data_IF_379303551975
#
_entry.id   IF_379303551975
#
_cell.length_a   1.000
_cell.length_b   1.000
_cell.length_c   1.000
_cell.angle_alpha   90.00
_cell.angle_beta   90.00
_cell.angle_gamma   90.00
#
_symmetry.space_group_name_H-M   'P 1'
#
loop_
_entity.id
_entity.type
_entity.pdbx_description
1 polymer ?
#
# COMPACT_ATOMS: atom_id res chain seq x y z
N UNK A 1 -13.89 -18.88 -0.74
CA UNK A 1 -15.17 -18.70 -1.05
C UNK A 1 -15.81 -17.36 -1.90
N UNK A 2 -15.13 -16.45 -0.87
CA UNK A 2 -15.68 -14.96 -1.48
C UNK A 2 -15.41 -14.62 -3.03
N UNK A 3 -14.11 -15.13 -2.94
CA UNK A 3 -13.27 -14.75 -4.33
C UNK A 3 -13.88 -15.38 -5.39
N UNK A 4 -14.49 -16.98 -4.96
CA UNK A 4 -15.15 -17.39 -6.00
C UNK A 4 -17.05 -16.84 -6.66
N UNK A 5 -17.22 -16.58 -5.25
CA UNK A 5 -18.53 -15.91 -5.25
C UNK A 5 -18.39 -14.34 -5.92
N UNK A 6 -17.37 -14.01 -5.50
CA UNK A 6 -17.35 -12.66 -6.81
C UNK A 6 -16.75 -12.78 -8.25
N UNK A 7 -15.56 -13.48 -8.74
CA UNK A 7 -15.81 -14.43 -9.99
C UNK A 7 -16.93 -14.72 -10.57
N UNK A 8 -17.63 -15.81 -9.88
CA UNK A 8 -18.50 -16.21 -10.23
C UNK A 8 -20.07 -15.54 -10.91
N UNK A 9 -20.00 -14.53 -9.68
CA UNK A 9 -21.20 -13.23 -10.20
C UNK A 9 -20.57 -12.58 -11.49
N UNK A 10 -19.61 -11.61 -11.24
CA UNK A 10 -19.15 -10.46 -12.14
C UNK A 10 -19.55 -11.15 -13.66
N UNK A 11 -19.81 -11.77 -14.16
CA UNK A 11 -20.15 -12.33 -15.41
C UNK A 11 -21.76 -11.76 -15.76
N UNK A 12 -22.30 -12.41 -14.76
CA UNK A 12 -23.84 -12.09 -14.55
C UNK A 12 -24.28 -10.98 -14.21
N UNK A 13 -23.36 -10.08 -13.46
CA UNK A 13 -23.65 -8.53 -13.20
C UNK A 13 -22.99 -7.81 -14.06
N UNK A 14 -21.64 -7.90 -14.94
CA UNK A 14 -21.34 -7.06 -15.92
C UNK A 14 -22.38 -7.19 -17.02
N UNK A 15 -23.00 -8.50 -17.33
CA UNK A 15 -24.01 -8.50 -18.40
C UNK A 15 -25.54 -7.84 -18.52
N UNK A 16 -25.55 -7.27 -17.12
CA UNK A 16 -27.01 -6.62 -16.87
C UNK A 16 -26.69 -4.78 -16.81
N UNK A 17 -25.73 -4.35 -17.22
CA UNK A 17 -25.42 -3.48 -17.09
C UNK A 17 -24.92 -2.80 -18.59
N UNK A 18 -25.12 -1.35 -18.39
CA UNK A 18 -25.60 -0.79 -19.78
C UNK A 18 -23.85 0.15 -19.48
N UNK A 19 -22.94 -0.28 -20.87
CA UNK A 19 -21.91 -0.23 -20.78
C UNK A 19 -21.78 0.92 -22.12
N UNK A 20 -22.69 1.43 -22.55
CA UNK A 20 -23.01 2.17 -24.06
C UNK A 20 -22.00 3.45 -23.68
N UNK A 21 -22.27 4.25 -22.18
CA UNK A 21 -21.63 5.52 -21.78
C UNK A 21 -19.87 5.32 -21.69
N UNK A 22 -19.50 4.14 -21.93
CA UNK A 22 -17.78 4.35 -21.66
C UNK A 22 -17.24 3.77 -23.20
N UNK A 23 -16.76 4.65 -23.50
CA UNK A 23 -16.03 4.48 -24.97
C UNK A 23 -14.83 3.55 -24.45
N UNK A 24 -15.07 2.34 -24.72
CA UNK A 24 -14.15 0.91 -24.32
C UNK A 24 -13.14 1.04 -25.64
N UNK A 25 -13.85 1.63 -26.82
CA UNK A 25 -13.42 1.48 -28.24
C UNK A 25 -11.77 2.96 -27.92
N UNK A 26 -12.23 3.89 -27.45
CA UNK A 26 -10.77 4.84 -27.11
C UNK A 26 -9.83 3.87 -26.11
N UNK A 27 -10.10 3.21 -25.50
CA UNK A 27 -9.26 2.53 -24.17
C UNK A 27 -9.05 1.61 -24.95
N UNK A 28 -9.28 0.65 -25.41
CA UNK A 28 -9.32 -0.65 -26.11
C UNK A 28 -8.16 0.07 -27.65
N UNK A 29 -8.50 0.90 -28.09
CA UNK A 29 -7.59 1.34 -29.46
C UNK A 29 -5.87 1.71 -28.68
N UNK A 30 -5.87 2.06 -27.40
CA UNK A 30 -4.94 3.12 -26.58
C UNK A 30 -4.11 1.61 -26.22
N UNK A 31 -4.93 0.55 -25.39
CA UNK A 31 -4.52 -0.88 -25.03
C UNK A 31 -4.09 -1.04 -25.96
N UNK A 32 -4.45 -1.81 -27.52
CA UNK A 32 -4.06 -2.82 -28.30
C UNK A 32 -2.62 -2.17 -28.72
N UNK A 33 -1.88 -0.88 -28.61
CA UNK A 33 -0.66 -0.75 -28.97
C UNK A 33 0.18 -0.68 -28.04
N UNK A 34 -0.03 -0.89 -26.70
CA UNK A 34 0.99 -1.73 -25.74
C UNK A 34 0.96 -3.28 -25.91
N UNK A 35 1.90 -3.73 -24.75
CA UNK A 35 2.63 -4.92 -24.68
C UNK A 35 1.57 -5.71 -24.50
N UNK A 36 0.77 -5.59 -23.34
CA UNK A 36 -0.49 -6.16 -22.69
C UNK A 36 -1.49 -6.06 -23.41
N UNK A 37 -1.94 -5.45 -24.62
CA UNK A 37 -3.10 -5.18 -24.98
C UNK A 37 -3.07 -6.02 -26.41
N UNK A 38 -1.60 -5.60 -26.99
CA UNK A 38 -1.66 -5.77 -28.58
C UNK A 38 -1.98 -7.52 -28.86
N UNK A 39 -1.48 -8.55 -27.79
CA UNK A 39 -2.06 -9.98 -28.38
C UNK A 39 -3.22 -10.24 -28.46
N UNK A 40 -4.05 -9.19 -28.12
CA UNK A 40 -5.47 -9.51 -27.87
C UNK A 40 -6.24 -9.36 -28.72
N UNK A 41 -6.00 -7.62 -29.44
CA UNK A 41 -6.24 -7.26 -30.50
C UNK A 41 -5.82 -7.85 -32.22
N UNK A 42 -5.17 -8.52 -31.98
CA UNK A 42 -4.34 -9.16 -33.19
C UNK A 42 -5.83 -10.14 -33.80
N UNK A 43 -6.47 -11.11 -33.12
CA UNK A 43 -7.53 -11.81 -33.75
C UNK A 43 -8.80 -11.02 -34.31
N UNK A 44 -8.95 -9.71 -33.27
CA UNK A 44 -10.16 -8.43 -34.05
C UNK A 44 -9.56 -8.16 -35.39
N UNK A 45 -8.17 -7.42 -35.44
CA UNK A 45 -7.78 -7.22 -36.52
C UNK A 45 -8.04 -7.86 -38.12
N UNK A 46 -7.24 -9.07 -37.82
CA UNK A 46 -7.45 -10.82 -38.57
C UNK A 46 -9.03 -10.46 -39.48
N UNK A 47 -9.91 -10.66 -37.81
CA UNK A 47 -11.22 -10.71 -38.61
C UNK A 47 -12.18 -9.61 -39.04
N UNK A 48 -11.15 -8.18 -38.71
CA UNK A 48 -11.69 -7.05 -39.58
C UNK A 48 -11.28 -6.81 -41.51
N UNK A 49 -10.52 -8.03 -41.00
CA UNK A 49 -9.49 -8.13 -42.57
C UNK A 49 -8.57 -6.92 -43.10
N UNK A 50 -8.30 -6.16 -41.60
CA UNK A 50 -6.91 -5.07 -41.55
C UNK A 50 -5.63 -5.80 -41.20
N UNK A 51 -5.54 -6.67 -42.19
CA UNK A 51 -3.60 -7.23 -42.21
C UNK A 51 -2.49 -6.28 -41.63
N UNK A 52 -2.55 -5.19 -42.35
CA UNK A 52 -1.04 -4.22 -41.56
C UNK A 52 -1.94 -3.52 -40.19
N UNK A 53 -2.62 -3.39 -39.41
CA UNK A 53 -2.75 -3.39 -38.21
C UNK A 53 -2.45 -4.60 -37.19
N UNK A 54 -3.00 -5.73 -37.76
CA UNK A 54 -2.42 -6.95 -36.86
C UNK A 54 -1.04 -7.48 -37.35
N UNK A 55 -0.49 -6.90 -38.58
CA UNK A 55 1.13 -7.36 -39.00
C UNK A 55 2.02 -6.00 -37.85
N UNK A 56 1.32 -4.95 -37.79
CA UNK A 56 2.37 -3.95 -36.65
C UNK A 56 2.01 -4.15 -35.35
N UNK A 57 0.78 -5.21 -35.15
CA UNK A 57 0.61 -5.47 -33.61
C UNK A 57 1.29 -6.51 -33.27
N UNK A 58 1.79 -7.45 -34.13
CA UNK A 58 2.45 -8.90 -34.01
C UNK A 58 4.01 -8.59 -33.99
N UNK A 59 4.02 -7.20 -34.65
CA UNK A 59 5.19 -7.02 -34.58
C UNK A 59 5.70 -6.39 -33.59
N UNK A 60 4.87 -5.75 -32.50
CA UNK A 60 5.48 -5.28 -31.01
C UNK A 60 5.17 -6.29 -30.25
N UNK A 61 4.37 -7.19 -30.30
CA UNK A 61 4.71 -8.80 -29.73
C UNK A 61 5.68 -9.36 -29.69
N UNK A 62 6.48 -9.42 -30.98
CA UNK A 62 7.41 -9.77 -31.19
C UNK A 62 8.76 -9.01 -30.68
N UNK A 63 8.89 -7.80 -30.90
CA UNK A 63 9.69 -6.83 -30.33
C UNK A 63 10.05 -7.07 -28.51
N UNK A 64 8.96 -7.16 -27.92
CA UNK A 64 8.24 -7.10 -26.25
C UNK A 64 9.02 -8.43 -26.26
N UNK A 65 8.63 -10.02 -26.96
CA UNK A 65 9.47 -11.14 -26.88
C UNK A 65 11.28 -11.10 -26.92
N UNK A 66 11.51 -10.79 -28.18
CA UNK A 66 12.99 -10.24 -28.74
C UNK A 66 13.70 -9.43 -27.19
N UNK A 67 13.02 -8.40 -27.15
CA UNK A 67 13.99 -7.62 -26.23
C UNK A 67 13.29 -8.50 -24.53
N UNK A 68 12.23 -8.77 -24.29
CA UNK A 68 12.03 -9.31 -22.42
C UNK A 68 12.68 -10.70 -22.43
N UNK A 69 12.37 -11.64 -23.30
CA UNK A 69 13.25 -13.31 -23.52
C UNK A 69 14.84 -12.72 -22.73
N UNK A 70 15.61 -11.88 -23.25
CA UNK A 70 16.93 -11.87 -23.43
C UNK A 70 17.26 -11.06 -22.09
N UNK A 71 16.50 -9.88 -22.17
CA UNK A 71 16.81 -9.64 -20.48
C UNK A 71 16.54 -10.26 -19.49
N UNK A 72 14.93 -11.38 -19.43
CA UNK A 72 14.47 -12.06 -18.50
C UNK A 72 15.79 -12.71 -18.23
N UNK A 73 15.92 -13.37 -18.76
CA UNK A 73 17.42 -14.23 -19.23
C UNK A 73 18.47 -14.08 -18.17
N UNK A 74 19.18 -12.73 -18.57
CA UNK A 74 20.25 -12.04 -17.86
C UNK A 74 19.82 -12.11 -16.68
N UNK A 75 18.57 -11.37 -16.42
CA UNK A 75 18.25 -10.68 -14.68
C UNK A 75 17.76 -12.49 -13.86
N UNK A 76 17.64 -13.70 -14.79
CA UNK A 76 17.39 -14.94 -13.90
C UNK A 76 18.96 -15.29 -13.78
N UNK A 77 19.79 -15.49 -14.47
CA UNK A 77 20.77 -15.91 -14.80
C UNK A 77 21.76 -15.11 -13.30
N UNK A 78 21.83 -13.44 -13.40
CA UNK A 78 22.32 -12.88 -12.68
C UNK A 78 21.68 -13.42 -10.98
N UNK A 79 20.50 -13.21 -10.68
CA UNK A 79 19.72 -13.75 -9.97
C UNK A 79 19.75 -15.13 -9.17
N UNK A 80 20.43 -15.93 -10.39
CA UNK A 80 20.91 -17.20 -9.59
C UNK A 80 22.06 -17.37 -9.62
N UNK A 81 22.79 -16.70 -10.10
CA UNK A 81 24.24 -17.36 -9.79
C UNK A 81 25.08 -16.01 -8.41
N UNK A 82 23.92 -14.83 -8.58
CA UNK A 82 24.25 -14.46 -7.21
C UNK A 82 23.97 -14.15 -5.88
N UNK A 83 23.56 -15.81 -5.67
CA UNK A 83 23.20 -15.97 -4.19
C UNK A 83 24.07 -16.83 -4.01
N UNK A 84 25.05 -15.93 -3.11
CA UNK A 84 26.84 -16.58 -2.30
C UNK A 84 27.57 -16.66 -3.21
N UNK A 85 27.99 -16.05 -4.09
CA UNK A 85 29.16 -16.08 -4.54
C UNK A 85 30.44 -15.29 -3.82
N UNK A 86 31.69 -16.15 -3.09
CA UNK A 86 32.33 -15.42 -2.35
C UNK A 86 33.37 -14.73 -3.64
N UNK A 87 32.86 -13.73 -3.98
CA UNK A 87 33.54 -12.67 -4.96
C UNK A 87 33.90 -11.52 -3.97
N UNK A 88 35.19 -11.71 -3.81
CA UNK A 88 36.48 -10.94 -2.81
C UNK A 88 35.17 -9.15 -3.18
N UNK A 89 35.74 -8.88 -1.89
CA UNK A 89 35.09 -7.19 -1.37
C UNK A 89 36.19 -6.54 -2.32
N UNK A 90 35.28 -6.09 -3.39
CA UNK A 90 36.11 -4.89 -4.54
C UNK A 90 35.34 -3.77 -4.03
N UNK A 91 36.57 -3.29 -3.72
CA UNK A 91 35.94 -2.25 -3.33
C UNK A 91 34.53 -0.88 -1.85
N UNK A 92 34.96 -0.80 -1.17
CA UNK A 92 34.70 0.00 -0.11
C UNK A 92 33.34 1.09 -0.91
N UNK A 93 32.17 0.51 -1.55
CA UNK A 93 31.02 1.25 -1.72
C UNK A 93 30.72 1.98 -0.49
N UNK A 94 31.03 3.18 0.24
CA UNK A 94 31.06 3.03 1.40
C UNK A 94 29.31 3.09 1.86
N UNK A 95 29.52 1.91 3.02
CA UNK A 95 28.62 1.57 3.59
C UNK A 95 27.32 2.64 4.46
N UNK A 96 27.28 4.12 4.14
CA UNK A 96 26.76 4.90 4.38
C UNK A 96 26.08 5.52 3.53
N UNK A 97 24.35 5.14 4.18
CA UNK A 97 23.78 5.64 3.52
C UNK A 97 23.15 6.87 3.34
N UNK A 98 22.93 7.80 3.05
CA UNK A 98 22.74 9.19 2.39
C UNK A 98 21.71 9.45 2.83
N UNK A 99 20.58 8.72 2.67
CA UNK A 99 19.76 8.85 3.66
C UNK A 99 19.40 9.14 4.96
N UNK A 100 20.19 8.12 5.74
CA UNK A 100 20.69 7.84 7.17
C UNK A 100 21.66 8.99 7.45
N UNK A 101 22.51 9.61 7.09
CA UNK A 101 22.87 10.45 7.54
C UNK A 101 22.14 12.00 7.63
N UNK A 102 21.44 12.08 6.42
CA UNK A 102 21.12 13.02 6.20
C UNK A 102 19.21 13.16 7.67
N UNK A 103 19.16 11.72 7.45
CA UNK A 103 18.10 11.66 8.92
C UNK A 103 18.57 12.29 10.08
N UNK A 104 19.77 11.84 10.46
CA UNK A 104 20.44 12.27 11.73
C UNK A 104 20.82 14.04 11.74
N UNK A 105 21.41 14.41 10.49
CA UNK A 105 21.78 15.88 10.18
C UNK A 105 20.36 17.00 10.77
N UNK A 106 19.10 16.38 10.97
CA UNK A 106 17.62 16.61 10.84
C UNK A 106 16.78 15.85 12.75
N UNK A 107 17.76 15.30 13.18
CA UNK A 107 17.98 15.10 14.57
C UNK A 107 17.22 13.70 15.37
N UNK A 108 16.91 13.28 14.04
CA UNK A 108 16.43 11.82 14.35
C UNK A 108 17.85 10.73 14.94
N UNK A 109 17.33 10.18 15.73
CA UNK A 109 18.13 9.44 16.45
C UNK A 109 19.20 8.38 15.81
N UNK A 110 20.31 8.17 16.06
CA UNK A 110 21.30 7.32 14.88
C UNK A 110 20.22 5.88 14.73
N UNK A 111 20.05 5.30 15.77
CA UNK A 111 19.23 4.22 15.71
C UNK A 111 18.02 4.02 15.02
N UNK A 112 17.19 5.07 14.96
CA UNK A 112 16.03 5.14 13.93
C UNK A 112 15.83 5.48 12.85
N UNK A 113 17.41 6.33 12.83
CA UNK A 113 17.93 6.67 11.10
C UNK A 113 18.26 5.42 10.53
N UNK A 114 18.68 4.05 11.29
CA UNK A 114 19.76 3.29 10.19
C UNK A 114 18.13 2.22 10.54
N UNK A 115 17.46 2.57 11.16
CA UNK A 115 16.19 1.36 10.83
C UNK A 115 15.33 2.05 9.85
N UNK A 116 15.08 3.18 9.27
CA UNK A 116 14.61 3.66 8.19
C UNK A 116 15.24 3.85 7.34
N UNK A 117 16.60 3.48 7.06
CA UNK A 117 17.52 2.94 5.95
C UNK A 117 17.03 1.97 5.25
N UNK A 118 17.00 1.02 6.66
CA UNK A 118 16.50 -0.70 5.92
C UNK A 118 15.98 -0.52 5.67
N UNK A 119 14.56 -0.32 6.10
CA UNK A 119 12.86 0.29 5.72
C UNK A 119 12.58 0.45 4.50
N UNK A 120 13.41 1.25 4.08
CA UNK A 120 13.45 2.56 2.55
C UNK A 120 13.80 1.10 1.50
N UNK A 121 14.78 0.19 2.08
CA UNK A 121 15.59 -0.62 0.85
C UNK A 121 14.53 -1.47 0.62
N UNK A 122 13.36 -1.88 1.58
CA UNK A 122 12.83 -3.14 1.54
C UNK A 122 11.64 -2.33 0.78
N UNK A 123 11.03 -1.22 1.23
CA UNK A 123 10.14 -0.83 -0.25
C UNK A 123 10.68 -1.04 -1.44
N UNK A 124 11.99 -0.61 -1.74
CA UNK A 124 12.15 -0.37 -3.49
C UNK A 124 12.59 -2.09 -3.70
N UNK A 125 12.88 -2.88 -3.00
CA UNK A 125 13.18 -4.40 -3.26
C UNK A 125 13.10 -5.48 -2.83
N UNK A 126 12.02 -5.60 -1.54
CA UNK A 126 11.67 -6.46 -1.81
C UNK A 126 10.11 -7.24 -1.81
N UNK A 127 10.07 -8.15 -2.75
CA UNK A 127 8.85 -8.59 -3.32
C UNK A 127 7.29 -8.40 -2.18
N UNK A 128 7.62 -8.76 -0.95
CA UNK A 128 6.75 -8.62 0.13
C UNK A 128 6.44 -7.34 -0.05
N UNK A 129 7.57 -6.14 0.15
CA UNK A 129 6.67 -4.97 0.60
C UNK A 129 6.05 -4.54 -0.97
N UNK A 130 6.56 -4.93 -2.01
CA UNK A 130 6.00 -4.44 -3.09
C UNK A 130 4.51 -4.82 -3.56
N UNK A 131 4.26 -6.36 -3.33
CA UNK A 131 2.93 -6.48 -3.40
C UNK A 131 2.24 -5.87 -2.78
N UNK A 132 2.06 -5.41 -1.43
CA UNK A 132 1.85 -4.63 -0.41
C UNK A 132 1.56 -3.18 -0.97
N UNK A 133 2.60 -2.47 -1.51
CA UNK A 133 2.45 -1.52 -2.38
C UNK A 133 1.39 -1.54 -3.78
N UNK A 134 1.21 -2.59 -4.40
CA UNK A 134 0.42 -2.92 -5.44
C UNK A 134 -1.15 -2.82 -5.25
N UNK A 135 -1.13 -3.45 -3.30
CA UNK A 135 -2.54 -3.14 -2.77
C UNK A 135 -2.87 -1.41 -2.28
N UNK A 136 -1.94 -0.65 -1.89
CA UNK A 136 -2.11 0.26 -2.36
C UNK A 136 -2.81 1.52 -3.44
N UNK A 137 -2.33 0.54 -4.52
CA UNK A 137 -2.57 1.38 -5.41
C UNK A 137 -4.64 0.99 -5.84
N UNK A 138 -4.69 -0.60 -5.95
CA UNK A 138 -5.98 -1.02 -6.01
C UNK A 138 -6.90 -0.61 -5.09
N UNK A 139 -7.27 -1.04 -4.11
CA UNK A 139 -8.09 -0.42 -2.93
C UNK A 139 -8.86 0.67 -3.09
N UNK A 140 -8.02 1.87 -3.17
CA UNK A 140 -8.34 3.23 -3.31
C UNK A 140 -8.78 3.16 -4.74
N UNK A 141 -9.13 2.78 -5.79
CA UNK A 141 -9.89 2.70 -7.35
C UNK A 141 -11.19 2.02 -7.12
N UNK A 142 -11.34 1.23 -5.90
CA UNK A 142 -12.82 0.37 -5.56
C UNK A 142 -14.05 1.56 -5.44
N UNK A 143 -13.98 2.52 -4.65
CA UNK A 143 -15.04 3.14 -4.58
C UNK A 143 -15.00 4.27 -5.83
N UNK A 144 -13.91 4.19 -7.02
CA UNK A 144 -14.50 4.84 -8.42
C UNK A 144 -15.38 3.68 -9.22
N UNK A 145 -14.79 2.66 -9.05
CA UNK A 145 -15.59 1.44 -10.02
C UNK A 145 -16.78 1.55 -8.73
N UNK A 146 -16.68 1.10 -7.64
CA UNK A 146 -18.19 1.18 -7.35
C UNK A 146 -19.09 2.29 -7.22
N UNK A 147 -18.78 3.96 -7.84
CA UNK A 147 -19.64 4.47 -8.02
C UNK A 147 -19.95 4.59 -9.75
N UNK A 148 -18.69 4.31 -10.60
CA UNK A 148 -19.25 4.13 -11.68
C UNK A 148 -20.62 2.89 -11.81
N UNK A 149 -20.52 1.65 -11.18
CA UNK A 149 -21.23 0.71 -10.75
C UNK A 149 -22.64 0.98 -11.03
N UNK A 150 -22.78 1.94 -9.37
CA UNK A 150 -24.24 2.55 -9.28
C UNK A 150 -24.27 3.39 -10.21
N UNK A 151 -23.80 4.24 -10.84
CA UNK A 151 -24.61 5.19 -11.62
C UNK A 151 -24.90 4.95 -13.12
N UNK A 152 -25.13 3.28 -13.18
CA UNK A 152 -25.10 2.65 -14.74
C UNK A 152 -26.16 1.78 -14.35
N UNK A 153 -26.76 1.80 -12.99
CA UNK A 153 -28.30 1.33 -12.33
C UNK A 153 -29.55 2.44 -12.70
N UNK A 154 -30.13 2.58 -12.97
CA UNK A 154 -32.05 2.89 -13.20
C UNK A 154 -32.13 3.85 -12.29
N UNK A 155 -31.25 3.73 -11.14
CA UNK A 155 -31.47 4.76 -9.60
C UNK A 155 -30.95 6.37 -10.27
N UNK A 156 -30.91 6.69 -11.01
CA UNK A 156 -30.77 7.91 -11.65
C UNK A 156 -29.83 9.17 -11.50
N UNK A 157 -28.57 8.70 -10.99
CA UNK A 157 -27.61 8.91 -10.30
C UNK A 157 -26.65 9.62 -11.50
N UNK A 158 -26.31 10.48 -11.77
CA UNK A 158 -25.54 10.82 -12.88
C UNK A 158 -23.89 10.49 -12.78
N UNK A 159 -23.38 9.76 -13.67
CA UNK A 159 -22.60 9.13 -13.39
C UNK A 159 -21.09 9.94 -13.02
N UNK A 160 -20.68 11.42 -13.48
CA UNK A 160 -20.08 12.49 -12.91
C UNK A 160 -19.87 12.84 -11.55
N UNK A 161 -21.29 12.50 -11.32
CA UNK A 161 -21.74 12.95 -9.52
C UNK A 161 -21.26 11.58 -8.77
N UNK A 162 -21.46 10.55 -9.06
CA UNK A 162 -21.43 9.99 -8.54
C UNK A 162 -19.64 9.56 -8.48
N UNK A 163 -18.98 9.97 -9.17
CA UNK A 163 -17.35 9.68 -9.42
C UNK A 163 -16.91 10.68 -8.63
N UNK A 164 -17.63 11.58 -8.97
CA UNK A 164 -16.80 13.20 -8.03
C UNK A 164 -16.89 13.06 -6.51
N UNK A 165 -17.96 12.10 -6.18
CA UNK A 165 -18.27 11.62 -4.38
C UNK A 165 -17.01 11.10 -4.05
N UNK A 166 -16.79 9.85 -5.14
CA UNK A 166 -16.30 8.53 -4.67
C UNK A 166 -14.28 9.08 -4.59
N UNK A 167 -14.09 9.83 -5.72
CA UNK A 167 -12.48 10.46 -5.92
C UNK A 167 -11.67 10.89 -4.62
N UNK A 168 -13.31 11.45 -3.45
CA UNK A 168 -12.61 11.85 -2.40
C UNK A 168 -12.34 10.71 -1.07
N UNK A 169 -12.54 9.86 -1.25
CA UNK A 169 -12.12 8.39 -0.79
C UNK A 169 -10.74 8.03 -0.59
N UNK A 170 -10.64 8.29 -1.83
CA UNK A 170 -8.90 7.98 -2.56
C UNK A 170 -7.89 8.14 -1.82
N UNK A 171 -7.24 9.03 -0.92
CA UNK A 171 -6.69 9.77 -0.56
C UNK A 171 -6.46 9.01 1.35
N UNK A 172 -7.94 9.02 1.74
CA UNK A 172 -8.21 8.83 3.07
C UNK A 172 -7.98 6.56 2.79
N UNK A 173 -8.01 5.94 1.94
CA UNK A 173 -8.11 4.41 1.83
C UNK A 173 -6.84 4.31 2.04
N UNK A 174 -5.61 5.06 0.64
CA UNK A 174 -4.41 5.56 0.67
C UNK A 174 -3.96 5.32 2.11
N UNK A 175 -4.27 6.06 2.55
CA UNK A 175 -3.32 6.50 3.81
C UNK A 175 -3.62 5.43 4.96
N UNK A 176 -4.90 4.95 4.87
CA UNK A 176 -5.19 3.63 5.94
C UNK A 176 -4.53 2.89 5.39
N UNK A 177 -4.55 2.43 4.59
CA UNK A 177 -3.86 1.41 4.46
C UNK A 177 -2.57 1.33 3.91
N UNK A 178 -1.93 2.28 3.73
CA UNK A 178 -0.36 2.21 4.16
C UNK A 178 0.23 2.51 5.03
N UNK A 179 -0.66 3.25 6.27
CA UNK A 179 0.04 3.63 7.10
C UNK A 179 -0.39 1.81 8.25
N UNK A 180 -1.15 1.28 7.83
CA UNK A 180 -1.27 -0.09 8.06
C UNK A 180 -0.20 -1.04 7.54
N UNK A 181 0.52 -1.05 6.39
CA UNK A 181 1.35 -1.84 6.13
C UNK A 181 2.26 -2.32 6.94
N UNK A 182 2.58 -1.60 8.06
CA UNK A 182 3.46 -1.55 8.87
C UNK A 182 3.45 -2.57 9.97
N UNK A 183 1.96 -2.79 10.23
CA UNK A 183 1.61 -3.71 11.42
C UNK A 183 1.84 -5.06 11.78
N UNK A 184 3.02 -5.69 10.92
CA UNK A 184 3.88 -6.76 10.32
C UNK A 184 4.84 -6.70 10.17
N UNK A 185 5.26 -5.37 10.15
CA UNK A 185 6.93 -5.17 9.51
C UNK A 185 8.02 -6.07 10.45
N UNK A 186 7.87 -6.59 11.67
CA UNK A 186 8.68 -7.12 12.83
C UNK A 186 9.11 -8.72 12.11
N UNK A 187 6.93 -9.50 11.94
CA UNK A 187 6.99 -10.57 11.47
C UNK A 187 7.87 -10.90 9.93
N UNK A 188 7.84 -9.56 9.25
CA UNK A 188 8.46 -9.70 8.25
C UNK A 188 10.26 -9.85 8.32
N UNK A 189 11.17 -9.33 9.06
CA UNK A 189 12.05 -9.76 9.82
C UNK A 189 12.69 -10.76 9.79
N UNK A 190 11.75 -11.82 10.25
CA UNK A 190 11.64 -13.20 10.34
C UNK A 190 13.23 -13.15 11.78
N UNK A 191 13.80 -14.50 11.49
CA UNK A 191 14.94 -14.33 11.98
C UNK A 191 15.86 -13.45 12.13
N UNK A 192 15.77 -12.53 11.59
CA UNK A 192 17.40 -11.16 11.22
C UNK A 192 16.81 -10.18 12.12
N UNK A 193 15.37 -9.85 12.53
CA UNK A 193 15.09 -9.70 14.33
C UNK A 193 16.42 -9.87 15.31
N UNK A 194 16.58 -11.04 15.10
CA UNK A 194 18.34 -11.09 16.06
C UNK A 194 19.13 -10.00 16.35
N UNK A 195 19.46 -9.20 15.04
CA UNK A 195 20.73 -8.11 14.90
C UNK A 195 20.05 -6.74 15.81
N UNK A 196 18.22 -6.53 15.81
CA UNK A 196 17.76 -5.55 16.95
C UNK A 196 17.94 -5.78 18.35
N UNK A 197 18.25 -7.31 18.30
CA UNK A 197 18.25 -7.70 19.75
C UNK A 197 19.70 -7.89 20.25
N UNK A 198 20.58 -7.83 19.54
CA UNK A 198 22.32 -8.44 19.65
C UNK A 198 22.96 -7.12 19.73
N UNK A 199 22.00 -5.78 18.66
CA UNK A 199 22.51 -4.77 19.12
C UNK A 199 21.78 -3.26 20.25
N UNK A 200 20.99 -4.21 20.81
CA UNK A 200 20.48 -3.03 21.56
C UNK A 200 19.48 -2.10 21.38
N UNK A 201 18.89 -2.46 20.09
CA UNK A 201 18.07 -1.29 20.09
C UNK A 201 16.86 -1.03 20.51
N UNK A 202 16.90 0.48 21.18
CA UNK A 202 15.91 0.70 21.76
C UNK A 202 14.52 0.56 21.14
N UNK A 203 13.67 0.34 21.79
CA UNK A 203 12.56 -0.13 20.68
C UNK A 203 11.80 1.19 20.50
N UNK A 204 11.57 2.19 20.94
CA UNK A 204 11.22 3.79 20.29
C UNK A 204 12.05 4.32 19.21
N UNK A 205 13.41 3.72 18.68
CA UNK A 205 14.41 3.32 17.90
C UNK A 205 13.58 2.69 16.52
N UNK A 206 13.40 1.68 17.06
CA UNK A 206 13.03 0.68 16.22
C UNK A 206 11.66 0.93 15.35
N UNK A 207 10.31 1.60 16.14
CA UNK A 207 9.41 2.04 16.06
C UNK A 207 9.07 2.91 15.34
N UNK A 208 10.26 4.12 15.31
CA UNK A 208 9.93 5.35 14.62
C UNK A 208 10.82 5.00 13.69
N UNK A 209 11.76 4.29 13.37
CA UNK A 209 12.55 3.99 12.41
C UNK A 209 11.70 3.34 11.21
N UNK A 210 10.95 2.12 11.52
CA UNK A 210 9.87 1.86 10.57
C UNK A 210 8.80 2.81 10.11
N UNK A 211 8.32 3.39 11.17
CA UNK A 211 7.42 4.29 10.92
C UNK A 211 7.62 5.72 10.00
N UNK A 212 8.77 5.93 9.77
CA UNK A 212 9.72 6.75 8.85
C UNK A 212 9.84 6.12 7.78
N UNK A 213 10.38 4.45 7.47
CA UNK A 213 10.22 4.27 6.18
C UNK A 213 9.10 4.35 5.69
N UNK A 214 7.73 4.47 5.83
CA UNK A 214 6.73 4.54 5.05
C UNK A 214 6.51 5.76 5.29
N UNK A 215 6.41 6.63 6.38
CA UNK A 215 5.49 8.35 6.48
C UNK A 215 6.94 8.69 4.93
N UNK A 216 7.97 8.78 4.94
CA UNK A 216 8.65 9.25 4.34
C UNK A 216 8.58 9.70 2.47
N UNK A 217 7.36 8.44 2.46
CA UNK A 217 6.92 8.38 0.64
C UNK A 217 5.36 8.57 1.16
N UNK A 218 4.78 7.73 1.79
CA UNK A 218 3.65 8.07 1.78
C UNK A 218 2.45 8.87 1.93
N UNK A 219 3.31 9.75 2.81
CA UNK A 219 2.85 11.29 3.25
C UNK A 219 2.53 12.10 1.86
N UNK A 220 3.91 12.33 1.15
CA UNK A 220 4.01 13.06 0.24
C UNK A 220 2.93 12.71 -0.85
N UNK A 221 2.87 11.26 -0.79
CA UNK A 221 1.66 10.74 -1.84
C UNK A 221 0.23 10.78 -1.26
N UNK A 222 0.36 10.73 -0.31
CA UNK A 222 -1.45 10.71 0.01
C UNK A 222 -1.82 12.75 0.22
N UNK A 223 -1.18 13.13 1.13
CA UNK A 223 -1.26 14.91 0.50
C UNK A 223 -1.96 15.23 -0.79
N UNK A 224 -0.71 14.97 -1.52
CA UNK A 224 -1.02 15.31 -2.91
C UNK A 224 -2.35 15.01 -3.62
N UNK A 225 -2.47 13.07 -3.14
CA UNK A 225 -4.16 13.05 -3.37
C UNK A 225 -4.76 14.21 -2.71
N UNK A 226 -5.23 13.91 -1.54
CA UNK A 226 -5.65 14.48 -0.71
C UNK A 226 -6.28 15.68 -1.18
N UNK A 227 -5.65 16.85 -2.10
CA UNK A 227 -5.68 17.99 -2.61
C UNK A 227 -6.19 17.76 -4.42
N UNK A 228 -5.76 16.61 -4.68
CA UNK A 228 -5.58 16.86 -6.49
C UNK A 228 -6.96 15.85 -6.68
N UNK A 229 -7.78 15.19 -5.61
CA UNK A 229 -8.78 14.17 -6.01
C UNK A 229 -9.90 14.80 -5.29
N UNK A 230 -10.02 16.00 -4.54
CA UNK A 230 -11.53 16.92 -4.84
C UNK A 230 -11.24 18.17 -6.03
N UNK A 231 -9.86 18.55 -5.95
CA UNK A 231 -10.32 19.59 -7.02
C UNK A 231 -10.47 18.86 -8.35
N UNK A 232 -10.14 17.53 -8.54
CA UNK A 232 -10.11 16.77 -10.10
C UNK A 232 -11.78 16.90 -9.89
N UNK A 233 -12.54 16.40 -8.81
CA UNK A 233 -13.82 16.44 -8.77
C UNK A 233 -14.90 17.34 -8.41
N UNK A 234 -14.15 18.37 -8.93
CA UNK A 234 -15.24 19.60 -8.89
C UNK A 234 -15.93 20.26 -7.17
N UNK A 235 -14.79 19.63 -6.40
CA UNK A 235 -15.09 19.82 -4.80
C UNK A 235 -13.83 20.24 -4.31
N UNK A 236 -13.50 21.22 -4.73
CA UNK A 236 -12.43 21.65 -4.15
C UNK A 236 -12.72 22.36 -2.79
N UNK A 237 -13.99 22.81 -1.88
CA UNK A 237 -14.00 23.31 -0.76
C UNK A 237 -14.05 22.14 0.27
N UNK A 238 -14.10 20.95 -0.41
CA UNK A 238 -13.56 19.97 0.53
C UNK A 238 -12.02 19.66 1.02
N UNK A 239 -11.23 19.81 0.53
CA UNK A 239 -9.87 19.87 0.12
C UNK A 239 -9.23 19.53 1.92
N UNK A 240 -9.92 20.72 3.18
CA UNK A 240 -9.25 20.45 4.24
C UNK A 240 -10.26 19.57 4.63
N UNK A 241 -10.97 19.01 4.69
CA UNK A 241 -11.92 17.76 5.30
C UNK A 241 -11.10 16.38 4.51
N UNK A 242 -10.93 16.49 3.19
CA UNK A 242 -10.26 15.50 2.63
C UNK A 242 -9.20 15.32 3.70
N UNK A 243 -8.13 16.33 3.60
CA UNK A 243 -7.13 16.03 4.17
C UNK A 243 -6.43 15.80 5.85
N UNK A 244 -7.44 16.58 6.44
CA UNK A 244 -7.40 16.22 7.64
C UNK A 244 -8.13 14.90 7.87
N UNK A 245 -8.93 14.28 7.25
CA UNK A 245 -9.41 12.42 7.06
C UNK A 245 -7.85 11.92 7.07
N UNK A 246 -7.22 12.69 5.83
CA UNK A 246 -6.00 11.83 5.74
C UNK A 246 -5.26 11.74 6.60
N UNK A 247 -5.00 13.26 7.29
CA UNK A 247 -3.68 12.44 8.28
C UNK A 247 -4.00 12.10 9.25
N UNK A 248 -5.31 11.64 9.86
CA UNK A 248 -5.47 11.36 11.14
C UNK A 248 -5.60 9.48 10.62
N UNK A 249 -6.26 9.42 9.86
CA UNK A 249 -5.93 7.57 9.16
C UNK A 249 -4.48 7.36 9.22
N UNK A 250 -3.84 8.34 8.54
CA UNK A 250 -2.53 7.94 8.23
C UNK A 250 -1.05 7.92 9.89
N UNK A 251 -2.00 8.82 10.78
CA UNK A 251 -0.78 8.50 12.01
C UNK A 251 -1.70 8.01 12.87
N UNK A 252 -3.05 7.58 13.12
CA UNK A 252 -3.88 6.37 13.53
C UNK A 252 -3.52 4.98 13.18
N UNK A 253 -3.67 4.93 11.90
CA UNK A 253 -2.94 3.67 11.35
C UNK A 253 -1.19 3.40 11.82
N UNK A 254 -0.35 4.52 11.34
CA UNK A 254 1.40 4.08 12.27
C UNK A 254 1.00 3.88 13.32
N UNK A 255 0.08 4.55 14.09
CA UNK A 255 0.51 3.88 16.07
C UNK A 255 0.20 3.01 16.26
N UNK A 256 -1.49 2.73 15.52
CA UNK A 256 -2.08 1.64 15.91
C UNK A 256 -0.99 0.38 15.42
N UNK A 257 -0.18 0.36 14.09
CA UNK A 257 0.33 -0.53 13.34
C UNK A 257 1.22 -0.90 14.56
N UNK A 258 1.70 0.57 14.87
CA UNK A 258 3.23 0.42 15.42
C UNK A 258 2.95 -0.46 17.20
N UNK A 259 2.00 -0.15 17.59
CA UNK A 259 1.01 -1.17 18.95
C UNK A 259 1.29 -2.77 18.68
N UNK A 260 0.19 -3.23 17.62
CA UNK A 260 0.06 -4.42 17.09
C UNK A 260 0.73 -5.06 17.04
N UNK A 261 1.70 -4.64 15.89
CA UNK A 261 3.07 -5.78 15.49
C UNK A 261 4.09 -6.19 16.48
N UNK A 262 4.19 -5.24 17.72
CA UNK A 262 4.93 -5.89 19.30
C UNK A 262 3.83 -6.44 19.93
N UNK A 263 2.49 -6.34 20.09
CA UNK A 263 1.83 -6.89 21.00
C UNK A 263 1.63 -7.76 20.48
N UNK A 264 0.78 -7.91 19.13
CA UNK A 264 -0.01 -9.73 18.40
C UNK A 264 0.81 -10.03 17.65
N UNK A 265 2.10 -10.44 17.71
CA UNK A 265 2.67 -11.14 16.32
C UNK A 265 1.99 -12.34 15.72
N UNK A 266 2.21 -12.26 14.74
CA UNK A 266 1.72 -13.37 13.73
C UNK A 266 2.49 -13.91 12.71
N UNK A 267 2.34 -15.16 11.84
CA UNK A 267 3.13 -16.16 11.12
C UNK A 267 2.95 -15.04 9.72
N UNK A 268 4.36 -14.12 9.02
CA UNK A 268 4.52 -13.71 8.06
C UNK A 268 5.31 -14.49 6.67
N UNK A 269 4.49 -14.90 5.54
CA UNK A 269 5.92 -14.80 4.39
C UNK A 269 7.15 -15.29 4.53
N UNK A 270 7.88 -16.03 4.96
CA UNK A 270 9.22 -16.31 5.35
C UNK A 270 10.25 -15.90 4.36
N UNK A 271 11.56 -15.42 4.68
CA UNK A 271 12.45 -14.58 3.73
C UNK A 271 12.45 -15.79 2.15
N UNK A 272 12.71 -15.51 0.77
CA UNK A 272 12.93 -16.61 -0.15
C UNK A 272 11.35 -17.23 -0.61
N UNK A 273 10.76 -17.11 0.35
CA UNK A 273 8.75 -17.79 -0.11
C UNK A 273 7.84 -16.77 -0.85
N UNK A 274 7.10 -17.05 -1.81
CA UNK A 274 6.62 -16.62 -2.51
C UNK A 274 5.31 -15.53 -1.54
N UNK A 275 5.34 -14.27 -1.81
CA UNK A 275 4.93 -13.10 -1.08
C UNK A 275 2.96 -14.17 -0.92
N UNK A 276 2.55 -14.76 -1.81
CA UNK A 276 1.65 -15.02 -2.05
C UNK A 276 1.30 -16.40 -1.38
N UNK A 277 2.44 -17.28 -0.77
CA UNK A 277 1.88 -18.24 0.18
C UNK A 277 1.13 -17.86 1.23
N UNK A 278 0.21 -18.48 1.70
CA UNK A 278 -0.46 -18.11 3.06
C UNK A 278 -0.11 -19.37 3.76
N UNK A 279 0.61 -19.34 5.00
CA UNK A 279 0.67 -19.77 6.02
C UNK A 279 -1.13 -20.75 6.77
N UNK A 280 -0.88 -21.39 6.74
CA UNK A 280 -2.18 -21.97 7.11
C UNK A 280 -2.60 -22.30 7.99
N UNK A 281 -1.97 -22.03 8.93
CA UNK A 281 -1.73 -22.50 10.40
C UNK A 281 -2.37 -21.33 11.60
N UNK A 282 -2.47 -20.35 11.11
CA UNK A 282 -2.45 -18.63 11.71
C UNK A 282 -3.60 -17.79 12.07
N UNK A 283 -4.68 -18.44 10.92
CA UNK A 283 -6.02 -17.60 10.46
C UNK A 283 -6.69 -16.97 11.16
N UNK A 284 -6.63 -17.56 12.52
CA UNK A 284 -7.36 -17.43 14.13
C UNK A 284 -7.17 -16.20 14.44
N UNK A 285 -5.49 -16.50 14.85
CA UNK A 285 -4.34 -15.18 15.27
C UNK A 285 -4.30 -13.90 14.21
N UNK A 286 -4.44 -13.95 13.17
CA UNK A 286 -4.33 -13.01 11.82
C UNK A 286 -5.59 -12.02 12.10
N UNK A 287 -6.97 -13.09 11.98
CA UNK A 287 -7.86 -12.21 12.10
C UNK A 287 -8.27 -11.30 13.33
N UNK A 288 -8.06 -11.64 14.82
CA UNK A 288 -7.79 -11.13 15.61
C UNK A 288 -7.00 -10.36 15.81
N UNK A 289 -6.06 -9.80 15.09
CA UNK A 289 -5.10 -8.90 15.26
C UNK A 289 -5.36 -7.88 14.39
N UNK A 290 -6.07 -8.54 13.37
CA UNK A 290 -6.64 -6.94 12.46
C UNK A 290 -7.84 -6.80 12.54
N UNK A 291 -8.69 -7.51 12.63
CA UNK A 291 -9.87 -6.84 13.47
C UNK A 291 -9.83 -6.19 14.52
N UNK A 292 -9.33 -6.31 15.33
CA UNK A 292 -8.84 -5.44 16.82
C UNK A 292 -7.94 -3.90 16.45
N UNK A 293 -6.58 -4.60 15.27
CA UNK A 293 -6.63 -3.38 15.05
C UNK A 293 -7.39 -1.97 13.84
N UNK A 294 -8.24 -2.69 13.29
CA UNK A 294 -9.34 -2.11 12.75
C UNK A 294 -10.19 -1.27 13.56
N UNK A 295 -10.69 -2.15 14.76
CA UNK A 295 -11.75 -1.72 16.31
C UNK A 295 -10.78 -0.36 16.49
N UNK A 296 -9.82 -0.29 16.77
CA UNK A 296 -9.02 0.58 17.21
C UNK A 296 -8.92 1.70 16.76
N UNK A 297 -8.05 1.16 15.87
CA UNK A 297 -8.24 3.19 14.90
C UNK A 297 -9.40 3.26 14.30
N UNK A 298 -10.26 2.82 14.12
CA UNK A 298 -11.56 3.18 14.16
C UNK A 298 -12.08 4.59 15.35
N UNK A 299 -11.85 3.46 16.63
CA UNK A 299 -12.21 4.59 17.72
C UNK A 299 -11.52 6.01 17.77
N UNK A 300 -10.05 5.40 17.73
CA UNK A 300 -9.19 6.97 17.66
C UNK A 300 -9.27 7.91 16.77
N UNK A 301 -9.88 7.13 15.70
CA UNK A 301 -10.33 8.19 14.17
C UNK A 301 -12.16 8.80 14.62
N UNK A 302 -12.43 8.00 15.54
CA UNK A 302 -13.79 9.23 15.97
C UNK A 302 -13.85 10.58 15.93
N UNK A 303 -13.28 11.07 16.72
CA UNK A 303 -13.15 12.75 17.05
C UNK A 303 -13.09 13.52 15.61
N UNK A 304 -12.23 12.62 14.83
CA UNK A 304 -11.90 13.35 13.44
C UNK A 304 -13.21 13.09 12.81
N UNK A 305 -13.86 12.28 12.93
CA UNK A 305 -14.81 11.30 11.97
C UNK A 305 -16.32 12.13 12.00
N UNK A 306 -16.31 12.76 13.77
CA UNK A 306 -17.32 13.22 13.73
C UNK A 306 -17.41 15.32 13.22
N UNK A 307 -16.41 15.02 13.17
CA UNK A 307 -16.48 17.06 12.71
C UNK A 307 -16.49 16.81 11.08
N UNK A 308 -16.76 15.59 10.66
CA UNK A 308 -17.08 15.35 8.85
C UNK A 308 -18.74 15.70 9.17
N UNK A 309 -19.52 15.39 10.19
CA UNK A 309 -20.99 16.23 10.18
C UNK A 309 -21.20 17.63 10.03
N UNK A 310 -20.71 18.33 10.40
CA UNK A 310 -21.23 19.94 10.26
C UNK A 310 -20.41 20.08 8.57
N UNK A 311 -19.61 19.35 8.29
CA UNK A 311 -18.98 20.10 6.99
C UNK A 311 -20.08 19.55 6.22
N UNK A 312 -20.80 18.33 5.89
CA UNK A 312 -21.91 18.26 5.23
C UNK A 312 -23.61 18.41 5.35
N UNK A 313 -24.04 18.88 7.00
CA UNK A 313 -24.79 19.65 7.32
C UNK A 313 -25.25 20.83 7.34
N UNK A 314 -23.86 21.72 7.22
CA UNK A 314 -24.05 23.04 7.78
C UNK A 314 -23.10 23.91 6.36
N UNK A 315 -21.60 23.20 5.94
CA UNK A 315 -20.86 23.41 4.97
C UNK A 315 -19.57 23.50 4.84
N UNK A 316 -18.85 23.01 3.67
CA UNK A 316 -17.44 22.97 3.88
C UNK A 316 -16.58 23.76 4.30
N UNK A 317 -16.82 24.87 5.06
CA UNK A 317 -16.01 25.69 5.68
C UNK A 317 -15.74 24.97 6.68
N UNK A 318 -16.62 24.11 7.37
CA UNK A 318 -15.76 23.29 8.86
C UNK A 318 -15.04 22.43 8.29
N UNK A 319 -14.26 21.95 7.01
CA UNK A 319 -13.38 21.38 6.82
C UNK A 319 -12.37 21.92 7.27
N UNK A 320 -12.24 22.96 7.81
CA UNK A 320 -10.86 23.59 8.36
C UNK A 320 -11.08 22.85 9.55
N UNK A 321 -11.70 22.52 10.43
CA UNK A 321 -12.10 22.07 12.05
C UNK A 321 -11.55 20.85 11.73
N UNK A 322 -11.90 19.97 10.43
CA UNK A 322 -11.59 18.51 10.53
C UNK A 322 -10.34 18.32 10.27
N UNK A 323 -9.67 19.31 9.64
CA UNK A 323 -7.97 19.35 9.30
C UNK A 323 -7.29 19.64 10.61
N UNK A 324 -7.96 20.57 11.40
CA UNK A 324 -6.87 20.83 12.76
C UNK A 324 -7.22 19.28 13.64
N UNK A 325 -8.29 19.44 13.87
CA UNK A 325 -8.83 17.43 14.81
C UNK A 325 -8.27 16.94 14.14
N UNK A 326 -8.23 16.45 12.88
CA UNK A 326 -7.11 15.35 12.21
C UNK A 326 -6.23 15.40 12.39
N UNK A 327 -5.43 16.82 12.04
CA UNK A 327 -3.78 16.44 12.02
C UNK A 327 -3.68 16.15 13.57
N UNK A 328 -4.12 16.72 14.85
CA UNK A 328 -4.00 16.89 16.07
C UNK A 328 -4.37 14.85 16.54
N UNK A 329 -5.75 14.64 15.80
CA UNK A 329 -5.88 13.19 16.57
C UNK A 329 -4.17 12.36 15.72
N UNK A 330 -3.82 12.86 14.40
CA UNK A 330 -2.94 12.04 13.81
C UNK A 330 -1.46 11.97 14.47
N UNK A 331 -1.14 12.92 14.82
CA UNK A 331 0.19 13.35 15.58
C UNK A 331 0.03 12.42 16.71
N UNK A 332 -1.07 12.84 17.97
CA UNK A 332 -1.04 12.23 18.89
C UNK A 332 -1.10 10.49 18.87
N UNK A 333 -1.98 9.79 17.84
CA UNK A 333 -1.96 8.98 17.86
C UNK A 333 -0.64 7.62 17.55
N UNK A 334 -0.16 8.41 16.45
CA UNK A 334 1.17 7.85 15.96
C UNK A 334 2.37 8.42 16.81
N UNK A 335 2.27 9.25 17.67
CA UNK A 335 3.62 9.46 18.76
C UNK A 335 3.28 8.53 20.08
N UNK A 336 2.27 8.33 20.72
CA UNK A 336 1.75 7.45 21.99
C UNK A 336 1.50 6.01 21.09
N UNK A 337 0.83 5.47 19.98
CA UNK A 337 1.28 4.48 19.44
C UNK A 337 2.58 3.81 19.47
N UNK A 338 3.75 4.91 18.85
CA UNK A 338 4.84 4.41 18.90
C UNK A 338 5.54 4.36 20.02
N UNK A 339 5.40 5.10 20.58
CA UNK A 339 5.82 5.30 22.23
C UNK A 339 5.84 3.72 22.93
N UNK A 340 4.08 3.89 22.91
CA UNK A 340 3.47 2.49 23.65
C UNK A 340 4.46 1.09 22.77
N UNK A 341 3.84 1.14 21.87
CA UNK A 341 4.82 -0.28 21.07
C UNK A 341 6.46 -0.49 21.23
N UNK A 342 7.23 0.71 21.22
CA UNK A 342 8.40 0.68 21.87
C UNK A 342 8.27 0.34 23.07
N UNK A 343 7.91 0.54 23.86
CA UNK A 343 7.91 0.15 25.17
C UNK A 343 7.48 -1.74 25.47
N UNK A 344 6.62 -1.99 24.68
CA UNK A 344 6.10 -3.43 24.35
C UNK A 344 7.25 -4.12 23.73
N UNK A 345 7.93 -3.59 22.48
CA UNK A 345 8.97 -4.08 22.15
C UNK A 345 10.30 -4.67 22.97
N UNK A 346 10.67 -3.54 23.80
CA UNK A 346 11.54 -3.42 24.85
C UNK A 346 11.37 -4.52 25.76
N UNK A 347 10.08 -4.99 26.56
CA UNK A 347 9.85 -5.59 27.34
C UNK A 347 9.70 -6.80 26.82
N UNK A 348 9.84 -7.46 25.71
CA UNK A 348 9.13 -8.49 24.88
C UNK A 348 9.78 -9.04 23.53
N UNK A 349 10.89 -8.14 23.67
CA UNK A 349 11.77 -8.44 22.30
C UNK A 349 12.54 -10.03 22.02
N UNK A 350 12.92 -10.22 23.50
CA UNK A 350 13.60 -12.05 23.23
C UNK A 350 12.51 -12.96 23.38
N UNK A 351 11.57 -12.74 23.72
CA UNK A 351 9.77 -13.36 24.06
C UNK A 351 9.66 -13.61 22.18
N UNK A 352 9.23 -12.23 21.54
CA UNK A 352 8.95 -12.30 20.12
C UNK A 352 10.50 -12.73 19.14
N UNK A 353 11.45 -12.77 19.56
CA UNK A 353 11.91 -13.50 18.96
C UNK A 353 12.41 -15.31 18.62
N UNK A 354 12.00 -15.50 19.59
CA UNK A 354 11.89 -16.55 20.35
C UNK A 354 10.48 -17.41 19.54
N UNK A 355 9.54 -16.86 19.05
CA UNK A 355 8.10 -16.76 18.92
C UNK A 355 8.13 -16.64 17.50
N UNK A 356 8.84 -15.70 16.88
CA UNK A 356 9.07 -16.22 15.37
C UNK A 356 10.05 -16.70 14.74
N UNK A 357 10.82 -17.95 15.69
CA UNK A 357 11.66 -18.86 15.70
C UNK A 357 10.93 -20.42 15.57
N UNK A 358 10.05 -19.98 16.26
CA UNK A 358 9.09 -21.23 16.37
C UNK A 358 8.25 -21.97 15.33
N UNK A 359 7.74 -20.56 14.53
CA UNK A 359 7.04 -20.26 13.45
C UNK A 359 8.15 -21.55 12.02
N UNK A 360 6.91 -21.83 11.58
CA UNK A 360 7.54 -22.75 10.31
C UNK A 360 8.02 -22.30 9.34
N UNK A 361 9.50 -23.12 9.05
CA UNK A 361 10.86 -22.35 7.81
C UNK A 361 11.23 -21.12 7.97
N UNK A 362 11.20 -20.62 9.26
CA UNK A 362 11.74 -19.06 9.79
C UNK A 362 13.01 -19.17 10.75
#
# INVERSE_FOLDING_TARGET
>A
MVLVLVLSLTPSFLGGQDWSGFSFHAIAAVAAWTPFGAPWAIPADVASGAWGLAAARLAIVAVVIAVGLPLYRRLLDRAMTTVGSDGGSSTSRSTRLPIVARLVGRGVSPGAAAVAGRSLRYWRGDPRYLVQAFSLIFLPVVPIVMAVLISNQETGVDRATAVSWAVLAVAPLMAWVGAWAVHDDVAYDSTAFWLHVAADVRGIDDRWGRALGVLLWLVPVTVVLAIATPALGGRAALVPAVLGLTLALLGAGTGVSGVFSAAVPYPAPPPGTNPMSNQTGAMGATFVAQLGSFVVLGVVVIPTALTLIPVFAVGAAWGWLTLVVGLATGVAAAVVGLRWGGRILDRRRVVMLTTIRSWPKH
#
